data_IF_516413713757
#
_entry.id   IF_516413713757
#
_cell.length_a   1.000
_cell.length_b   1.000
_cell.length_c   1.000
_cell.angle_alpha   90.00
_cell.angle_beta   90.00
_cell.angle_gamma   90.00
#
_symmetry.space_group_name_H-M   'P 1'
#
loop_
_entity.id
_entity.type
_entity.pdbx_description
1 polymer ?
#
# COMPACT_ATOMS: atom_id res chain seq x y z
N UNK A 1 -19.73 5.49 4.91
CA UNK A 1 -20.73 4.78 4.59
C UNK A 1 -20.59 3.87 3.33
N UNK A 2 -21.30 2.98 3.56
CA UNK A 2 -21.75 1.86 2.16
C UNK A 2 -22.72 2.36 1.14
N UNK A 3 -22.28 2.07 0.06
CA UNK A 3 -22.78 2.71 -1.23
C UNK A 3 -23.04 1.18 -1.90
N UNK A 4 -23.99 0.97 -2.50
CA UNK A 4 -23.82 -0.34 -3.53
C UNK A 4 -24.37 0.27 -5.01
N UNK A 5 -23.76 0.39 -6.18
CA UNK A 5 -23.93 0.53 -7.19
C UNK A 5 -24.58 -0.60 -8.58
N UNK A 6 -25.32 -0.15 -9.20
CA UNK A 6 -25.91 -1.30 -10.37
C UNK A 6 -25.22 -0.85 -11.47
N UNK A 7 -24.66 -1.35 -12.77
CA UNK A 7 -24.12 -0.93 -13.50
C UNK A 7 -24.23 -2.14 -15.15
N UNK A 8 -24.01 -1.97 -16.11
CA UNK A 8 -24.12 -2.82 -17.45
C UNK A 8 -22.60 -3.42 -17.72
N UNK A 9 -22.11 -4.40 -17.83
CA UNK A 9 -21.32 -5.35 -18.55
C UNK A 9 -21.52 -4.77 -19.90
N UNK A 10 -20.73 -4.89 -20.88
CA UNK A 10 -20.26 -4.63 -22.48
C UNK A 10 -21.45 -5.83 -23.27
N UNK A 11 -21.53 -6.72 -22.29
CA UNK A 11 -22.93 -7.69 -22.44
C UNK A 11 -24.40 -7.31 -22.34
N UNK A 12 -23.77 -5.88 -22.00
CA UNK A 12 -25.49 -6.22 -21.34
C UNK A 12 -26.47 -6.74 -19.58
N UNK A 13 -24.87 -7.53 -19.42
CA UNK A 13 -25.31 -7.75 -18.14
C UNK A 13 -25.08 -7.30 -16.68
N UNK A 14 -26.34 -7.67 -16.00
CA UNK A 14 -26.34 -6.49 -14.82
C UNK A 14 -25.55 -6.94 -13.81
N UNK A 15 -24.66 -5.80 -13.03
CA UNK A 15 -23.43 -5.98 -12.16
C UNK A 15 -23.67 -5.12 -10.65
N UNK A 16 -23.21 -5.39 -9.48
CA UNK A 16 -23.46 -4.93 -8.79
C UNK A 16 -21.74 -4.52 -7.84
N UNK A 17 -21.74 -3.80 -7.72
CA UNK A 17 -20.60 -3.39 -6.84
C UNK A 17 -20.47 -2.64 -5.12
N UNK A 18 -20.06 -3.12 -4.47
CA UNK A 18 -20.53 -2.57 -2.86
C UNK A 18 -19.43 -1.61 -2.89
N UNK A 19 -19.48 -0.32 -2.46
CA UNK A 19 -18.08 0.75 -2.36
C UNK A 19 -17.85 1.34 -0.60
N UNK A 20 -17.25 1.44 -0.21
CA UNK A 20 -16.72 2.08 1.03
C UNK A 20 -16.37 3.58 0.61
N UNK A 21 -17.40 4.53 1.14
CA UNK A 21 -17.15 5.77 0.84
C UNK A 21 -16.30 6.14 2.15
N UNK A 22 -15.13 6.83 2.18
CA UNK A 22 -14.88 7.86 3.34
C UNK A 22 -14.64 9.13 2.84
N UNK A 23 -14.49 10.21 2.87
CA UNK A 23 -14.06 11.31 2.95
C UNK A 23 -12.73 11.95 3.10
N UNK A 24 -11.92 11.12 3.75
CA UNK A 24 -9.89 11.20 4.33
C UNK A 24 -9.33 9.95 4.25
N UNK A 25 -8.62 9.89 3.91
CA UNK A 25 -7.37 9.30 4.11
C UNK A 25 -6.47 9.21 4.35
N UNK A 26 -5.80 8.63 5.64
CA UNK A 26 -4.93 8.91 6.33
C UNK A 26 -3.69 7.55 5.98
N UNK A 27 -2.90 8.28 5.33
CA UNK A 27 -1.84 7.06 5.20
C UNK A 27 -1.12 7.15 6.49
N UNK A 28 -0.97 5.47 6.56
CA UNK A 28 0.03 5.32 7.56
C UNK A 28 1.43 4.87 6.60
N UNK A 29 2.55 5.42 7.19
CA UNK A 29 3.75 5.35 6.12
C UNK A 29 4.38 4.10 5.37
N UNK A 30 4.70 4.50 4.09
CA UNK A 30 5.06 3.20 3.30
C UNK A 30 5.91 2.32 4.04
N UNK A 31 5.79 1.01 3.77
CA UNK A 31 6.86 -0.06 3.96
C UNK A 31 8.18 0.06 3.60
N UNK A 32 9.01 0.49 4.41
CA UNK A 32 10.26 0.31 3.82
C UNK A 32 10.62 -1.32 2.56
N UNK A 33 10.67 -0.66 1.51
CA UNK A 33 11.17 -1.70 0.60
C UNK A 33 12.74 -1.97 0.87
N UNK A 34 13.31 -2.61 1.50
CA UNK A 34 13.77 -3.75 0.93
C UNK A 34 14.08 -4.64 -0.31
N UNK A 35 14.55 -4.01 -1.09
CA UNK A 35 14.88 -4.48 -2.73
C UNK A 35 14.35 -5.03 -3.15
N UNK A 36 13.75 -5.12 -4.96
CA UNK A 36 13.75 -6.07 -5.59
C UNK A 36 12.70 -6.40 -6.82
N UNK A 37 12.86 -6.31 -8.10
CA UNK A 37 12.06 -6.20 -8.84
C UNK A 37 10.54 -5.94 -9.42
N UNK A 38 11.18 -4.83 -10.35
CA UNK A 38 10.23 -4.44 -11.15
C UNK A 38 10.46 -2.90 -11.70
N UNK A 39 11.20 -3.04 -12.88
CA UNK A 39 11.85 -1.97 -13.78
C UNK A 39 10.57 -0.76 -13.92
N UNK A 40 11.25 0.44 -13.51
CA UNK A 40 10.49 1.54 -14.30
C UNK A 40 11.82 2.47 -14.08
N UNK A 41 12.18 2.72 -15.21
CA UNK A 41 13.51 3.71 -15.06
C UNK A 41 13.13 4.73 -14.39
N UNK A 42 14.56 5.21 -13.92
CA UNK A 42 14.92 6.53 -13.32
C UNK A 42 16.59 6.30 -12.85
N UNK A 43 17.05 7.09 -13.98
CA UNK A 43 18.75 7.55 -14.13
C UNK A 43 19.04 7.83 -12.56
N UNK A 44 19.58 7.71 -12.19
CA UNK A 44 20.63 7.89 -10.72
C UNK A 44 21.49 9.26 -11.17
N UNK A 45 21.52 10.10 -9.96
CA UNK A 45 23.09 10.13 -9.46
C UNK A 45 22.75 9.71 -7.80
N UNK A 46 24.12 9.47 -7.69
CA UNK A 46 23.97 8.69 -5.78
C UNK A 46 24.60 9.67 -5.24
N UNK A 47 23.98 10.21 -3.92
CA UNK A 47 24.64 9.85 -2.84
C UNK A 47 24.41 9.54 -1.52
N UNK A 48 25.62 8.78 -0.54
CA UNK A 48 25.71 9.47 0.77
C UNK A 48 24.93 8.36 1.65
N UNK A 49 25.64 7.21 2.13
CA UNK A 49 25.19 6.41 3.28
C UNK A 49 24.90 6.83 4.51
N UNK A 50 23.97 6.60 5.13
CA UNK A 50 23.51 6.52 6.47
C UNK A 50 23.76 5.67 7.51
N UNK A 51 24.12 5.20 8.85
CA UNK A 51 24.51 3.71 9.63
C UNK A 51 22.79 3.19 9.92
N UNK A 52 22.76 2.40 9.29
CA UNK A 52 21.47 1.27 10.13
C UNK A 52 21.84 1.13 11.51
N UNK A 53 20.86 1.95 12.62
CA UNK A 53 20.71 1.65 13.98
C UNK A 53 19.80 0.60 13.84
N UNK A 54 20.22 -0.53 14.24
CA UNK A 54 19.86 -2.33 13.95
C UNK A 54 18.28 -1.92 15.43
N UNK A 55 17.04 -1.53 15.19
CA UNK A 55 16.08 -1.79 16.22
C UNK A 55 15.79 -3.43 16.51
N UNK A 56 16.83 -4.02 17.35
CA UNK A 56 16.02 -5.02 17.70
C UNK A 56 15.13 -5.27 18.56
N UNK A 57 13.99 -5.07 18.05
CA UNK A 57 12.35 -5.58 18.90
C UNK A 57 12.69 -7.14 18.72
N UNK A 58 13.63 -7.37 20.33
CA UNK A 58 13.58 -8.93 20.49
C UNK A 58 11.96 -9.70 20.71
N UNK A 59 12.12 -10.93 20.31
CA UNK A 59 10.93 -11.91 20.56
C UNK A 59 9.94 -11.38 22.03
N UNK A 60 11.01 -11.36 23.20
CA UNK A 60 10.91 -11.13 24.03
C UNK A 60 9.82 -9.62 24.72
N UNK A 61 9.56 -9.07 23.15
CA UNK A 61 8.74 -7.69 23.72
C UNK A 61 7.66 -7.56 23.65
N UNK A 62 7.45 -8.73 22.40
CA UNK A 62 5.81 -9.08 21.86
C UNK A 62 4.58 -9.98 22.77
N UNK A 63 3.81 -8.89 23.62
CA UNK A 63 3.10 -9.51 24.81
C UNK A 63 2.07 -10.71 24.12
N UNK A 64 1.63 -11.40 24.75
CA UNK A 64 0.67 -12.53 24.65
C UNK A 64 -1.11 -12.23 24.44
#
# INVERSE_FOLDING_TARGET
>A
KLQTRKWQDKDGNDKYTTEILGNEMNMLGGRQSSSDGGAYDQSQPASQSAPSQESQISEEDIPF
#
